data_IF_946839600620
#
_entry.id   IF_946839600620
#
_cell.length_a   1.000
_cell.length_b   1.000
_cell.length_c   1.000
_cell.angle_alpha   90.00
_cell.angle_beta   90.00
_cell.angle_gamma   90.00
#
_symmetry.space_group_name_H-M   'P 1'
#
loop_
_entity.id
_entity.type
_entity.pdbx_description
1 polymer ?
#
# COMPACT_ATOMS: atom_id res chain seq x y z
N UNK A 1 12.23 34.30 8.18
CA UNK A 1 11.92 32.75 6.92
C UNK A 1 10.65 32.10 8.35
N UNK A 2 9.57 31.89 7.43
CA UNK A 2 8.22 31.31 8.80
C UNK A 2 8.85 29.56 8.72
N UNK A 3 8.62 29.11 10.20
CA UNK A 3 8.84 27.70 10.05
C UNK A 3 7.90 27.18 9.73
N UNK A 4 9.08 26.42 9.32
CA UNK A 4 8.62 24.89 8.39
C UNK A 4 7.49 23.96 9.36
N UNK A 5 6.24 23.68 8.94
CA UNK A 5 5.23 22.94 9.69
C UNK A 5 4.83 21.43 9.05
N UNK A 6 4.71 20.65 9.81
CA UNK A 6 4.94 19.30 9.17
C UNK A 6 3.49 18.98 8.79
N UNK A 7 2.54 19.96 9.46
CA UNK A 7 0.94 19.47 9.41
C UNK A 7 0.29 19.23 8.04
N UNK A 8 0.78 20.23 6.82
CA UNK A 8 0.32 20.58 5.47
C UNK A 8 0.60 19.53 4.99
N UNK A 9 2.10 18.98 4.87
CA UNK A 9 2.53 18.29 3.86
C UNK A 9 1.78 16.47 4.71
N UNK A 10 1.55 16.30 5.88
CA UNK A 10 0.36 15.42 7.13
C UNK A 10 -0.64 15.21 6.36
N UNK A 11 -1.50 16.50 5.97
CA UNK A 11 -2.99 16.44 5.63
C UNK A 11 -2.76 16.23 4.01
N UNK A 12 -1.72 16.57 3.14
CA UNK A 12 -2.02 16.13 1.81
C UNK A 12 -1.07 14.60 1.98
N UNK A 13 -0.50 14.12 2.70
CA UNK A 13 0.19 12.61 2.80
C UNK A 13 -1.46 11.90 2.88
N UNK A 14 -1.99 11.94 4.25
CA UNK A 14 -3.31 10.99 4.23
C UNK A 14 -4.43 11.47 3.22
N UNK A 15 -4.66 12.65 2.70
CA UNK A 15 -5.37 12.68 1.16
C UNK A 15 -4.97 12.29 -0.09
N UNK A 16 -3.60 12.30 -0.37
CA UNK A 16 -3.49 11.64 -1.37
C UNK A 16 -3.50 9.70 -1.62
N UNK A 17 -3.34 9.42 -0.10
CA UNK A 17 -3.06 7.94 0.11
C UNK A 17 -4.82 7.53 0.28
N UNK A 18 -5.50 8.37 0.68
CA UNK A 18 -6.96 7.92 0.42
C UNK A 18 -7.46 7.96 -0.65
N UNK A 19 -7.30 8.69 -1.51
CA UNK A 19 -7.16 9.48 -2.97
C UNK A 19 -7.03 8.05 -3.64
N UNK A 20 -5.78 7.53 -3.70
CA UNK A 20 -5.15 6.63 -4.31
C UNK A 20 -6.26 5.16 -4.01
N UNK A 21 -6.89 4.83 -2.99
CA UNK A 21 -7.84 3.60 -2.41
C UNK A 21 -9.00 3.71 -3.03
N UNK A 22 -9.54 5.41 -3.39
CA UNK A 22 -10.83 5.78 -3.52
C UNK A 22 -10.68 5.45 -5.18
N UNK A 23 -9.78 5.89 -5.90
CA UNK A 23 -9.88 4.78 -7.21
C UNK A 23 -9.94 3.79 -7.17
N UNK A 24 -9.34 2.75 -6.11
CA UNK A 24 -9.52 1.22 -6.78
C UNK A 24 -11.19 0.86 -6.72
N UNK A 25 -11.80 1.57 -5.73
CA UNK A 25 -13.24 0.97 -5.33
C UNK A 25 -13.96 1.86 -6.36
N UNK A 26 -14.04 2.73 -7.37
CA UNK A 26 -14.57 2.99 -9.01
C UNK A 26 -15.57 3.91 -8.12
N UNK A 27 -16.19 5.10 -9.06
CA UNK A 27 -17.26 5.92 -8.68
C UNK A 27 -18.40 5.21 -8.44
N UNK A 28 -18.91 5.36 -7.65
CA UNK A 28 -20.29 4.63 -7.02
C UNK A 28 -21.15 5.45 -8.11
N UNK A 29 -22.07 4.92 -8.79
CA UNK A 29 -23.57 5.26 -9.18
C UNK A 29 -24.09 6.98 -8.12
N UNK A 30 -24.80 7.61 -8.35
CA UNK A 30 -24.90 9.03 -7.54
C UNK A 30 -26.30 8.85 -7.04
N UNK A 31 -26.93 7.61 -6.50
CA UNK A 31 -27.68 6.88 -5.49
C UNK A 31 -27.20 7.32 -3.91
N UNK A 32 -27.75 8.38 -3.14
CA UNK A 32 -27.69 8.25 -1.60
C UNK A 32 -27.04 6.97 -1.10
N UNK A 33 -27.87 6.33 -1.38
CA UNK A 33 -27.33 5.25 -0.50
C UNK A 33 -26.11 4.04 -0.80
N UNK A 34 -25.85 4.06 -2.35
CA UNK A 34 -24.69 3.60 -2.82
C UNK A 34 -23.65 4.56 -2.50
N UNK A 35 -23.51 5.94 -2.63
CA UNK A 35 -22.84 6.90 -1.98
C UNK A 35 -22.63 6.64 -0.38
N UNK A 36 -23.30 6.39 0.72
CA UNK A 36 -22.98 5.89 1.97
C UNK A 36 -22.45 4.72 2.49
N UNK A 37 -22.41 3.83 1.24
CA UNK A 37 -22.05 2.55 1.65
C UNK A 37 -20.80 2.65 0.80
N UNK A 38 -20.38 3.26 -0.20
CA UNK A 38 -18.92 3.54 -0.70
C UNK A 38 -17.95 4.54 0.41
N UNK A 39 -18.77 5.62 0.44
CA UNK A 39 -18.01 6.34 1.60
C UNK A 39 -17.41 5.33 3.17
N UNK A 40 -18.29 4.46 3.11
CA UNK A 40 -18.15 3.97 4.71
C UNK A 40 -16.98 2.52 4.42
N UNK A 41 -16.95 2.07 2.75
CA UNK A 41 -15.87 0.89 2.55
C UNK A 41 -14.49 2.06 2.00
N UNK A 42 -14.77 3.04 1.48
CA UNK A 42 -13.46 4.00 1.63
C UNK A 42 -12.93 4.36 2.91
N UNK A 43 -14.01 4.82 4.06
CA UNK A 43 -13.93 4.70 5.44
C UNK A 43 -12.78 3.86 5.92
N UNK A 44 -13.34 2.72 5.79
CA UNK A 44 -12.93 1.77 6.68
C UNK A 44 -11.59 1.11 6.09
N UNK A 45 -11.63 1.19 4.50
CA UNK A 45 -9.93 0.70 3.87
C UNK A 45 -9.01 1.32 4.09
N UNK A 46 -9.42 3.01 3.92
CA UNK A 46 -8.50 3.99 4.36
C UNK A 46 -7.85 4.25 5.60
N UNK A 47 -8.39 3.70 6.87
CA UNK A 47 -8.20 4.23 8.10
C UNK A 47 -6.62 3.64 8.27
N UNK A 48 -6.11 3.03 8.02
CA UNK A 48 -4.25 2.67 8.33
C UNK A 48 -3.51 3.40 7.84
N UNK A 49 -3.92 3.79 6.19
CA UNK A 49 -3.32 4.86 5.55
C UNK A 49 -3.19 6.22 6.62
N UNK A 50 -4.25 6.60 6.60
CA UNK A 50 -4.42 7.89 7.63
C UNK A 50 -3.84 7.81 9.00
N UNK A 51 -3.92 6.93 9.70
CA UNK A 51 -2.85 6.50 10.76
C UNK A 51 -1.34 6.32 10.57
N UNK A 52 -1.12 6.54 9.24
CA UNK A 52 0.45 5.96 8.86
C UNK A 52 0.86 7.41 8.52
N UNK A 53 0.02 8.11 7.98
CA UNK A 53 0.44 9.79 7.97
C UNK A 53 0.27 10.41 8.66
N UNK A 54 -0.44 10.03 10.23
CA UNK A 54 -0.42 10.84 10.98
C UNK A 54 1.21 10.59 11.88
N UNK A 55 1.36 9.31 11.93
CA UNK A 55 2.32 8.76 12.37
C UNK A 55 3.92 9.57 11.76
N UNK A 56 3.85 9.00 10.99
CA UNK A 56 5.25 10.18 9.70
C UNK A 56 4.58 11.49 10.25
N UNK A 57 4.16 11.83 9.93
CA UNK A 57 3.48 13.57 10.02
C UNK A 57 3.99 13.67 11.34
N UNK A 58 4.02 13.43 12.62
CA UNK A 58 4.02 13.43 14.25
C UNK A 58 5.77 13.60 14.30
N UNK A 59 6.27 12.48 13.37
CA UNK A 59 7.68 11.84 14.22
C UNK A 59 8.35 13.70 13.08
N UNK A 60 7.57 14.03 11.88
CA UNK A 60 8.64 14.73 11.24
C UNK A 60 8.59 16.16 12.18
N UNK A 61 7.36 16.66 12.71
CA UNK A 61 6.94 17.43 13.62
C UNK A 61 8.52 17.24 14.83
N UNK A 62 8.69 16.18 15.37
CA UNK A 62 9.01 16.17 16.11
C UNK A 62 10.46 15.96 15.77
N UNK A 63 10.95 15.61 14.81
CA UNK A 63 12.45 16.20 14.06
C UNK A 63 12.64 17.57 13.90
N UNK A 64 11.54 17.87 13.53
CA UNK A 64 11.81 19.74 12.96
C UNK A 64 12.01 20.43 14.59
N UNK A 65 11.18 20.19 15.47
CA UNK A 65 11.66 20.61 16.67
C UNK A 65 12.98 20.34 17.13
N UNK A 66 13.36 19.31 17.42
CA UNK A 66 14.24 19.18 17.46
C UNK A 66 15.49 19.42 17.39
N UNK A 67 15.70 19.77 15.85
CA UNK A 67 16.53 20.21 14.49
C UNK A 67 16.37 22.33 14.96
N UNK A 68 15.37 22.38 15.55
CA UNK A 68 15.43 23.98 15.47
C UNK A 68 16.41 24.90 15.47
N UNK A 69 17.58 24.22 16.23
CA UNK A 69 18.90 25.05 16.36
C UNK A 69 19.78 25.06 15.32
N UNK A 70 19.35 24.25 14.38
CA UNK A 70 20.19 23.61 13.17
C UNK A 70 19.70 24.08 11.71
N UNK A 71 19.91 25.56 11.65
CA UNK A 71 18.90 25.63 10.56
C UNK A 71 19.08 24.68 8.88
N UNK A 72 20.89 24.22 8.68
CA UNK A 72 20.95 23.24 7.55
C UNK A 72 20.27 21.86 7.84
N UNK A 73 20.57 21.51 8.96
CA UNK A 73 19.73 20.34 9.43
C UNK A 73 18.31 20.22 8.95
N UNK A 74 17.96 20.90 9.88
CA UNK A 74 16.55 21.86 9.93
C UNK A 74 15.74 21.59 8.33
N UNK A 75 16.75 22.23 7.38
CA UNK A 75 16.26 21.85 5.74
C UNK A 75 15.89 20.32 5.39
N UNK A 76 17.30 20.14 5.75
CA UNK A 76 17.52 18.58 5.32
C UNK A 76 16.12 16.97 5.81
N UNK A 77 15.94 17.74 7.28
CA UNK A 77 14.54 16.95 7.61
C UNK A 77 13.55 17.47 6.99
N UNK A 78 13.54 18.84 7.01
CA UNK A 78 11.81 19.19 5.94
C UNK A 78 12.26 18.34 4.22
N UNK A 79 13.26 18.86 3.74
CA UNK A 79 12.98 17.88 2.13
C UNK A 79 13.25 16.50 2.37
N UNK A 80 13.64 15.81 3.48
CA UNK A 80 13.36 14.34 3.70
C UNK A 80 12.20 13.94 3.61
N UNK A 81 10.94 14.52 4.24
CA UNK A 81 10.03 14.69 4.83
C UNK A 81 9.43 14.43 3.38
N UNK A 82 9.52 15.44 2.65
CA UNK A 82 8.92 15.87 1.00
C UNK A 82 9.37 14.81 0.26
N UNK A 83 10.10 14.66 0.29
CA UNK A 83 10.61 13.17 -0.15
C UNK A 83 10.04 11.51 -0.14
N UNK A 84 10.42 11.71 1.35
CA UNK A 84 9.71 10.47 2.35
C UNK A 84 7.63 10.18 1.37
N UNK A 85 7.71 11.47 1.93
CA UNK A 85 6.03 11.53 1.69
C UNK A 85 5.73 11.62 0.17
N UNK A 86 6.53 12.33 -0.92
CA UNK A 86 6.26 11.66 -2.33
C UNK A 86 6.69 10.12 -2.64
N UNK A 87 7.67 9.71 -2.09
CA UNK A 87 7.86 8.23 -2.14
C UNK A 87 6.61 7.37 -2.05
N UNK A 88 6.19 7.90 -1.05
CA UNK A 88 4.94 7.13 -0.06
C UNK A 88 3.50 7.50 -1.15
N UNK A 89 3.23 8.31 -1.71
CA UNK A 89 2.62 8.39 -2.83
C UNK A 89 2.73 7.80 -3.95
N UNK A 90 3.96 7.75 -4.32
CA UNK A 90 4.23 7.10 -5.83
C UNK A 90 4.42 5.59 -5.35
N UNK A 91 4.65 5.31 -4.21
CA UNK A 91 4.25 3.40 -3.78
C UNK A 91 2.86 3.26 -3.45
N UNK A 92 2.37 3.99 -2.98
CA UNK A 92 0.77 3.71 -2.96
C UNK A 92 0.17 3.17 -4.29
N UNK A 93 0.12 4.47 -5.02
CA UNK A 93 -0.38 4.32 -6.45
C UNK A 93 0.13 2.88 -7.06
N UNK A 94 1.92 2.55 -6.81
CA UNK A 94 2.24 1.04 -7.53
C UNK A 94 1.12 -0.05 -7.12
N UNK A 95 1.51 0.25 -6.02
CA UNK A 95 0.60 -0.84 -4.32
C UNK A 95 -1.01 -0.92 -4.58
N UNK A 96 -1.64 -0.12 -5.29
CA UNK A 96 -3.25 -0.20 -5.71
C UNK A 96 -3.64 -1.15 -7.05
N UNK A 97 -2.17 -1.22 -7.60
CA UNK A 97 -2.15 -1.55 -9.09
C UNK A 97 -1.80 -3.31 -8.44
N UNK A 98 -0.74 -3.09 -8.01
CA UNK A 98 -0.54 -4.57 -7.65
C UNK A 98 -1.62 -5.77 -6.71
N UNK A 99 -2.13 -4.87 -5.74
CA UNK A 99 -2.86 -5.53 -4.93
C UNK A 99 -4.55 -5.49 -5.85
N UNK A 100 -4.55 -4.89 -6.78
CA UNK A 100 -6.01 -5.51 -7.72
C UNK A 100 -5.37 -6.79 -8.58
N UNK A 101 -4.12 -7.15 -8.96
CA UNK A 101 -3.80 -8.35 -9.54
C UNK A 101 -3.62 -9.24 -8.85
N UNK A 102 -3.16 -9.20 -7.12
CA UNK A 102 -2.65 -9.96 -6.52
C UNK A 102 -3.49 -10.48 -5.40
N UNK A 103 -4.23 -9.31 -5.14
CA UNK A 103 -5.81 -9.45 -4.19
C UNK A 103 -5.12 -9.81 -2.74
N UNK A 104 -3.60 -8.59 -2.76
CA UNK A 104 -2.61 -8.90 -1.23
C UNK A 104 -2.05 -7.54 -1.20
N UNK A 105 -1.42 -7.09 -0.33
CA UNK A 105 -0.90 -6.12 0.11
C UNK A 105 0.66 -6.71 -0.66
N UNK A 106 1.51 -6.01 -0.92
CA UNK A 106 2.89 -5.58 -1.77
C UNK A 106 3.57 -6.24 -0.06
N UNK A 107 4.32 -7.23 0.11
CA UNK A 107 4.98 -8.11 1.00
C UNK A 107 6.20 -8.11 0.42
N UNK A 108 7.34 -7.78 1.38
CA UNK A 108 9.11 -8.28 0.51
C UNK A 108 9.06 -9.15 0.10
N UNK A 109 8.26 -11.00 0.68
CA UNK A 109 8.38 -11.99 -0.07
C UNK A 109 8.16 -11.65 -2.01
N UNK A 110 6.90 -10.97 -1.84
CA UNK A 110 6.26 -10.71 -3.38
C UNK A 110 7.20 -9.82 -3.86
N UNK A 111 7.87 -8.75 -3.49
CA UNK A 111 8.87 -7.99 -4.14
C UNK A 111 10.06 -9.03 -4.32
N UNK A 112 11.01 -9.94 -3.08
CA UNK A 112 11.73 -10.91 -3.46
C UNK A 112 11.81 -11.85 -4.66
N UNK A 113 10.17 -12.22 -4.85
CA UNK A 113 10.06 -13.12 -6.18
C UNK A 113 9.76 -12.59 -7.39
N UNK A 114 9.38 -10.89 -7.11
CA UNK A 114 9.60 -10.96 -8.55
C UNK A 114 10.93 -9.94 -8.70
N UNK A 115 11.70 -9.73 -8.02
CA UNK A 115 13.56 -9.72 -8.04
C UNK A 115 14.01 -10.19 -9.55
N UNK A 116 13.29 -11.62 -9.43
CA UNK A 116 13.42 -11.98 -11.47
C UNK A 116 12.86 -10.97 -12.54
N UNK A 117 11.88 -9.74 -12.31
CA UNK A 117 11.48 -9.15 -13.10
C UNK A 117 12.03 -8.79 -14.02
N UNK A 118 13.68 -8.65 -14.54
CA UNK A 118 14.31 -8.57 -15.70
C UNK A 118 13.68 -9.71 -16.86
N UNK A 119 13.43 -10.61 -16.21
CA UNK A 119 12.18 -11.25 -17.48
C UNK A 119 11.61 -11.36 -17.53
N UNK A 120 10.22 -10.57 -16.84
CA UNK A 120 9.02 -10.26 -16.65
C UNK A 120 8.94 -8.54 -17.43
N UNK A 121 9.71 -7.95 -17.62
CA UNK A 121 9.79 -6.61 -17.74
C UNK A 121 8.81 -6.20 -19.20
N UNK A 122 8.95 -7.26 -20.07
CA UNK A 122 7.98 -7.70 -21.49
C UNK A 122 6.75 -7.64 -21.17
N UNK A 123 6.26 -8.16 -19.98
CA UNK A 123 4.60 -8.15 -19.95
C UNK A 123 4.07 -6.93 -19.05
N UNK A 124 4.90 -6.20 -18.69
CA UNK A 124 4.76 -5.30 -17.29
C UNK A 124 4.14 -3.81 -18.09
N UNK A 125 5.26 -3.84 -19.80
CA UNK A 125 4.49 -2.81 -20.42
C UNK A 125 3.10 -2.37 -20.75
N UNK A 126 1.63 -3.83 -21.34
CA UNK A 126 0.86 -3.72 -21.29
C UNK A 126 0.26 -3.69 -20.38
N UNK A 127 0.39 -3.25 -18.73
CA UNK A 127 -0.12 -2.91 -17.67
C UNK A 127 -0.21 -1.40 -17.21
N UNK A 128 0.83 -0.68 -18.09
CA UNK A 128 0.99 0.69 -17.77
C UNK A 128 -0.37 1.43 -18.55
N UNK A 129 -1.50 1.83 -18.09
CA UNK A 129 -2.50 2.75 -18.46
C UNK A 129 -2.02 3.90 -18.58
N UNK A 130 -2.73 5.05 -19.53
CA UNK A 130 -2.12 6.18 -19.49
C UNK A 130 -2.42 6.91 -18.00
N UNK A 131 -3.44 6.78 -17.62
CA UNK A 131 -3.82 6.75 -16.28
C UNK A 131 -3.33 6.49 -14.57
N UNK A 132 -2.31 5.60 -14.79
CA UNK A 132 -1.29 4.92 -13.83
C UNK A 132 -0.26 6.09 -13.95
N UNK A 133 0.19 6.01 -15.45
CA UNK A 133 1.44 6.75 -15.53
C UNK A 133 1.16 8.05 -15.45
N UNK A 134 0.03 9.38 -15.51
CA UNK A 134 -0.43 10.11 -15.15
C UNK A 134 -0.08 10.26 -13.50
N UNK A 135 -0.57 8.86 -12.67
CA UNK A 135 -0.85 8.84 -11.22
C UNK A 135 0.20 8.67 -10.99
N UNK A 136 1.50 7.99 -10.90
CA UNK A 136 2.57 7.79 -11.08
C UNK A 136 3.55 9.06 -11.14
N UNK A 137 3.63 9.93 -12.13
CA UNK A 137 4.14 11.28 -12.40
C UNK A 137 3.18 12.61 -11.48
N UNK A 138 2.18 12.54 -11.73
CA UNK A 138 1.60 13.51 -11.33
C UNK A 138 1.44 13.45 -9.66
N UNK A 139 1.02 12.57 -9.07
CA UNK A 139 0.84 12.09 -7.62
C UNK A 139 1.77 12.68 -6.78
N UNK A 140 3.09 12.43 -6.96
CA UNK A 140 4.22 13.08 -6.15
C UNK A 140 4.74 14.60 -6.42
N UNK A 141 4.89 14.44 -7.39
CA UNK A 141 4.41 16.35 -7.91
C UNK A 141 3.92 17.12 -7.62
N UNK A 142 2.38 16.68 -7.75
CA UNK A 142 0.99 17.37 -6.94
C UNK A 142 0.99 17.42 -5.28
N UNK A 143 1.22 16.36 -4.40
CA UNK A 143 2.14 16.28 -3.53
C UNK A 143 2.74 17.24 -2.88
N UNK A 144 4.68 17.51 -3.31
CA UNK A 144 5.23 18.10 -3.24
C UNK A 144 4.39 19.58 -3.07
N UNK A 145 3.79 20.52 -4.28
CA UNK A 145 3.19 21.82 -4.71
C UNK A 145 2.33 22.00 -3.78
N UNK A 146 1.49 21.48 -3.59
CA UNK A 146 0.31 21.30 -2.27
C UNK A 146 0.54 21.88 -1.61
N UNK A 147 1.67 20.79 -0.98
CA UNK A 147 2.49 20.95 0.76
C UNK A 147 3.27 22.03 0.57
N UNK A 148 4.02 22.35 -0.78
CA UNK A 148 4.76 23.69 -0.44
C UNK A 148 4.03 24.68 -0.21
N UNK A 149 2.29 25.44 -1.32
CA UNK A 149 1.82 25.86 -1.27
C UNK A 149 1.08 26.37 0.01
N UNK A 150 0.61 25.42 0.71
CA UNK A 150 -0.40 25.34 1.69
C UNK A 150 0.76 25.49 2.99
N UNK A 151 1.94 25.27 3.02
CA UNK A 151 2.88 25.94 3.95
C UNK A 151 3.29 27.35 3.94
N UNK A 152 3.13 27.77 2.53
CA UNK A 152 3.29 28.87 2.79
C UNK A 152 2.16 30.26 2.97
N UNK A 153 1.18 29.44 2.93
CA UNK A 153 -0.05 30.20 3.46
C UNK A 153 -0.50 29.59 4.95
N UNK A 154 0.16 28.92 5.81
CA UNK A 154 0.01 29.21 7.04
C UNK A 154 -0.60 30.62 7.86
N UNK A 155 -1.74 30.51 8.25
CA UNK A 155 -2.48 31.58 8.98
C UNK A 155 -1.85 32.10 10.18
N UNK A 156 -2.19 33.20 10.33
CA UNK A 156 -1.78 33.91 12.09
C UNK A 156 -1.75 32.90 13.34
N UNK A 157 -1.25 33.42 14.72
CA UNK A 157 -1.17 32.81 15.87
C UNK A 157 -2.62 32.32 15.92
N UNK A 158 -2.85 31.11 16.70
CA UNK A 158 -4.47 30.50 16.98
C UNK A 158 -5.00 30.98 17.84
N UNK A 159 -6.30 31.61 17.28
CA UNK A 159 -7.46 32.27 18.34
C UNK A 159 -8.10 30.73 18.92
N UNK A 160 -8.75 31.32 20.19
CA UNK A 160 -9.45 30.02 21.08
C UNK A 160 -10.60 29.43 20.16
N UNK A 161 -11.00 29.96 19.30
CA UNK A 161 -11.72 29.40 18.42
C UNK A 161 -10.99 28.39 17.80
N UNK A 162 -9.66 28.84 16.97
CA UNK A 162 -9.25 27.88 16.30
C UNK A 162 -9.01 26.32 16.93
N UNK A 163 -8.53 26.87 18.19
CA UNK A 163 -8.10 25.67 19.10
C UNK A 163 -9.65 24.87 19.13
N UNK A 164 -10.86 24.97 19.29
CA UNK A 164 -11.73 24.34 19.39
C UNK A 164 -12.33 23.59 18.22
N UNK A 165 -12.01 24.12 17.15
CA UNK A 165 -11.89 24.06 15.71
C UNK A 165 -11.27 22.77 15.99
N UNK A 166 -9.91 22.59 15.84
CA UNK A 166 -9.12 21.50 15.91
C UNK A 166 -8.91 20.65 17.23
N UNK A 167 -9.64 20.71 18.03
CA UNK A 167 -10.09 19.97 19.41
C UNK A 167 -10.86 18.97 18.73
N UNK A 168 -12.17 19.53 18.49
CA UNK A 168 -13.13 19.13 17.64
C UNK A 168 -12.80 17.71 16.54
N UNK A 169 -12.28 18.72 15.42
CA UNK A 169 -11.06 17.57 14.21
C UNK A 169 -10.49 16.33 14.93
N UNK A 170 -9.54 16.69 15.98
CA UNK A 170 -9.36 15.81 16.24
C UNK A 170 -10.04 14.72 17.23
N UNK A 171 -11.03 15.22 17.37
CA UNK A 171 -11.80 13.99 18.42
C UNK A 171 -13.15 13.33 17.14
N UNK A 172 -13.23 13.89 15.81
CA UNK A 172 -13.82 13.63 15.18
C UNK A 172 -12.81 12.43 14.45
N UNK A 173 -11.36 12.84 14.30
CA UNK A 173 -11.03 11.94 13.47
C UNK A 173 -10.50 10.53 14.63
N UNK A 174 -10.45 10.64 15.64
CA UNK A 174 -10.16 9.61 16.49
C UNK A 174 -11.44 8.68 17.07
N UNK A 175 -12.74 9.34 17.01
CA UNK A 175 -13.96 8.72 16.66
C UNK A 175 -14.20 8.01 15.19
N UNK A 176 -13.43 8.27 14.18
CA UNK A 176 -13.86 7.78 12.69
C UNK A 176 -12.36 6.43 12.77
N UNK A 177 -11.35 6.89 13.48
CA UNK A 177 -10.34 5.86 13.63
C UNK A 177 -10.60 4.74 14.02
N UNK A 178 -11.23 4.80 15.51
CA UNK A 178 -11.71 3.74 16.61
C UNK A 178 -12.95 3.01 15.43
N UNK A 179 -13.91 3.70 15.06
CA UNK A 179 -15.17 3.13 14.19
C UNK A 179 -14.60 2.31 13.32
N UNK A 180 -13.69 2.55 12.30
CA UNK A 180 -13.09 2.32 11.73
C UNK A 180 -12.29 0.81 11.64
N UNK A 181 -11.41 0.90 12.79
CA UNK A 181 -10.62 0.20 13.24
C UNK A 181 -11.54 -1.27 13.45
N UNK A 182 -12.72 -0.67 14.51
CA UNK A 182 -13.78 -1.80 14.80
C UNK A 182 -14.37 -2.32 13.49
N UNK A 183 -14.84 -1.59 12.98
CA UNK A 183 -15.87 -2.28 11.57
C UNK A 183 -14.47 -3.12 10.72
N UNK A 184 -13.42 -2.75 10.69
CA UNK A 184 -12.17 -3.99 10.17
C UNK A 184 -12.24 -5.10 10.81
N UNK A 185 -12.16 -5.44 11.62
CA UNK A 185 -11.92 -6.02 12.94
C UNK A 185 -13.32 -7.05 12.34
N UNK A 186 -14.85 -6.59 12.43
CA UNK A 186 -15.67 -7.55 12.43
C UNK A 186 -16.40 -7.57 10.92
N UNK A 187 -17.33 -7.17 10.48
CA UNK A 187 -17.85 -7.11 9.23
C UNK A 187 -17.14 -6.96 7.68
N UNK A 188 -15.55 -6.69 8.12
CA UNK A 188 -14.85 -6.65 6.72
C UNK A 188 -13.89 -7.43 6.49
N UNK A 189 -13.84 -8.42 8.11
CA UNK A 189 -13.27 -9.96 7.72
C UNK A 189 -13.64 -11.05 6.66
N UNK A 190 -14.98 -11.07 6.53
CA UNK A 190 -15.88 -12.13 5.36
C UNK A 190 -15.79 -11.78 4.03
N UNK A 191 -14.88 -10.43 3.67
CA UNK A 191 -15.14 -9.98 2.37
C UNK A 191 -13.66 -10.55 1.77
N UNK A 192 -13.85 -10.97 0.47
CA UNK A 192 -12.86 -11.03 -0.56
C UNK A 192 -11.67 -10.42 -0.56
N UNK A 193 -11.83 -9.18 -0.44
CA UNK A 193 -11.06 -7.52 -0.40
C UNK A 193 -10.48 -7.05 1.14
N UNK A 194 -11.03 -7.93 1.72
CA UNK A 194 -10.53 -7.23 3.39
C UNK A 194 -8.87 -6.82 3.52
N UNK A 195 -8.32 -7.35 3.00
CA UNK A 195 -6.90 -7.02 2.83
C UNK A 195 -6.59 -6.00 2.31
N UNK A 196 -7.39 -4.91 1.82
CA UNK A 196 -7.44 -3.86 1.11
C UNK A 196 -7.34 -2.68 2.46
N UNK A 197 -7.46 -2.82 3.33
CA UNK A 197 -7.44 -2.23 4.17
C UNK A 197 -6.28 -1.97 5.67
N UNK A 198 -4.92 -2.92 4.58
CA UNK A 198 -3.80 -2.81 5.08
C UNK A 198 -3.17 -1.44 4.32
N UNK A 199 -2.34 -0.76 5.44
CA UNK A 199 -1.55 -0.10 4.64
C UNK A 199 -0.17 -0.67 4.09
N UNK A 200 0.07 -0.73 2.75
CA UNK A 200 1.30 -1.13 1.64
C UNK A 200 2.56 -1.19 2.36
N UNK A 201 2.60 0.20 3.17
CA UNK A 201 3.89 0.83 3.44
C UNK A 201 4.33 0.14 4.85
N UNK A 202 3.49 0.03 5.93
CA UNK A 202 3.68 -0.76 6.97
C UNK A 202 3.64 -2.06 6.56
N UNK A 203 2.97 -2.87 5.78
CA UNK A 203 3.39 -4.26 5.66
C UNK A 203 4.90 -4.18 5.09
N UNK A 204 5.14 -3.63 3.66
CA UNK A 204 6.89 -3.52 3.28
C UNK A 204 7.35 -3.74 4.28
N UNK A 205 7.41 -2.69 5.54
CA UNK A 205 8.63 -2.02 6.43
C UNK A 205 8.15 -3.50 7.49
N UNK A 206 7.21 -4.01 7.74
CA UNK A 206 7.31 -5.05 8.79
C UNK A 206 7.25 -6.45 8.62
N UNK A 207 7.48 -6.29 7.46
CA UNK A 207 7.88 -7.70 6.63
C UNK A 207 9.38 -8.11 6.40
N UNK A 208 9.92 -6.67 5.84
CA UNK A 208 11.50 -6.26 5.94
C UNK A 208 11.85 -6.45 6.99
N UNK A 209 11.07 -5.96 7.72
CA UNK A 209 11.77 -6.57 9.32
C UNK A 209 11.90 -7.55 10.09
N UNK A 210 10.45 -8.29 9.81
CA UNK A 210 10.95 -9.70 10.10
C UNK A 210 11.85 -10.60 9.54
N UNK A 211 11.67 -10.54 8.39
CA UNK A 211 12.98 -11.15 7.65
C UNK A 211 14.41 -10.71 8.33
N UNK A 212 14.66 -9.72 8.29
CA UNK A 212 16.27 -9.23 8.90
C UNK A 212 16.01 -9.45 10.54
N UNK A 213 15.32 -10.19 11.14
CA UNK A 213 14.96 -10.89 12.66
C UNK A 213 14.99 -12.09 12.07
N UNK A 214 15.44 -12.42 11.51
CA UNK A 214 15.33 -14.02 11.32
C UNK A 214 14.14 -14.80 11.36
N UNK A 215 12.68 -14.11 11.70
CA UNK A 215 11.73 -14.75 11.46
C UNK A 215 11.38 -15.21 10.44
N UNK A 216 11.67 -16.55 10.24
CA UNK A 216 11.37 -17.63 8.99
C UNK A 216 9.82 -17.04 8.39
N UNK A 217 9.77 -17.47 7.10
CA UNK A 217 8.78 -16.83 6.24
C UNK A 217 7.51 -17.82 6.21
N UNK A 218 6.13 -16.69 5.92
CA UNK A 218 5.22 -17.46 5.77
C UNK A 218 4.75 -19.06 6.49
N UNK A 219 5.01 -19.07 7.50
CA UNK A 219 4.68 -20.78 8.01
C UNK A 219 3.29 -20.71 8.26
N UNK A 220 2.62 -21.89 6.94
CA UNK A 220 1.14 -22.30 7.22
C UNK A 220 1.26 -22.67 8.67
N UNK A 221 0.75 -22.34 9.82
CA UNK A 221 0.76 -23.19 11.50
C UNK A 221 -0.48 -23.97 11.20
N UNK A 222 -1.25 -24.55 10.18
CA UNK A 222 -2.66 -24.78 10.31
C UNK A 222 -2.30 -26.12 10.25
N UNK A 223 -2.60 -27.30 11.20
CA UNK A 223 -2.26 -28.37 11.45
C UNK A 223 -3.02 -28.60 9.79
N UNK A 224 -2.27 -29.51 9.21
CA UNK A 224 -2.67 -30.63 7.71
C UNK A 224 -3.01 -32.14 7.65
N UNK A 225 -3.57 -32.54 7.32
CA UNK A 225 -3.58 -34.13 7.40
C UNK A 225 -2.14 -34.32 6.64
N UNK A 226 -1.50 -35.63 7.05
CA UNK A 226 -0.36 -35.99 6.55
C UNK A 226 -0.94 -36.35 4.84
N UNK A 227 -2.14 -37.44 4.87
CA UNK A 227 -2.34 -37.84 3.65
C UNK A 227 -2.27 -36.20 2.69
N UNK A 228 -2.37 -35.24 2.75
CA UNK A 228 -2.29 -33.81 1.64
C UNK A 228 -0.83 -33.87 1.31
N UNK A 229 0.20 -34.42 1.81
CA UNK A 229 1.81 -34.59 1.90
C UNK A 229 2.11 -35.97 0.71
N UNK A 230 0.64 -36.68 0.56
CA UNK A 230 0.88 -37.37 -0.23
C UNK A 230 0.77 -37.46 -1.49
N UNK A 231 0.05 -36.28 -1.85
CA UNK A 231 -0.01 -35.66 -3.59
C UNK A 231 1.34 -34.96 -4.09
N UNK A 232 2.24 -34.82 -3.13
CA UNK A 232 3.55 -34.43 -3.19
C UNK A 232 4.98 -35.22 -3.00
N UNK A 233 4.37 -36.60 -3.03
CA UNK A 233 5.42 -37.77 -2.73
C UNK A 233 5.70 -38.16 -4.76
N UNK A 234 6.58 -38.17 -4.66
CA UNK A 234 7.08 -38.32 -6.91
C UNK A 234 6.50 -40.09 -6.90
N UNK A 235 5.14 -39.18 -7.59
CA UNK A 235 4.83 -40.35 -8.25
C UNK A 235 6.19 -41.97 -8.96
N UNK A 236 6.03 -43.30 -8.24
CA UNK A 236 6.66 -43.99 -8.48
C UNK A 236 7.47 -44.03 -10.14
N UNK A 237 8.59 -44.10 -10.43
CA UNK A 237 9.30 -43.48 -11.46
C UNK A 237 8.75 -44.80 -12.39
N UNK A 238 7.71 -44.97 -13.52
CA UNK A 238 7.84 -45.74 -14.49
C UNK A 238 9.30 -46.52 -14.57
N UNK A 239 8.99 -47.97 -14.78
CA UNK A 239 9.76 -48.92 -14.58
C UNK A 239 10.77 -48.14 -16.28
N UNK A 240 12.41 -48.03 -15.91
CA UNK A 240 12.55 -47.64 -16.89
C UNK A 240 12.84 -48.54 -18.47
N UNK A 241 12.05 -48.10 -19.33
CA UNK A 241 11.95 -48.96 -20.35
C UNK A 241 13.06 -49.66 -20.67
N UNK A 242 12.81 -51.11 -20.65
CA UNK A 242 13.99 -51.89 -20.92
C UNK A 242 14.38 -51.73 -22.48
N UNK A 243 15.45 -51.22 -22.68
CA UNK A 243 16.36 -50.76 -23.68
C UNK A 243 15.67 -51.53 -25.01
N UNK A 244 14.68 -51.25 -25.16
CA UNK A 244 13.99 -51.63 -27.11
C UNK A 244 14.86 -50.59 -27.84
N UNK A 245 15.37 -50.89 -28.97
CA UNK A 245 16.38 -50.12 -30.08
C UNK A 245 15.21 -49.50 -30.34
N UNK A 246 15.97 -47.68 -29.94
CA UNK A 246 14.79 -46.69 -30.47
C UNK A 246 15.10 -46.17 -31.73
N UNK A 247 13.11 -46.24 -32.23
CA UNK A 247 12.95 -46.31 -33.35
C UNK A 247 13.46 -44.78 -34.37
N UNK A 248 14.18 -45.26 -35.52
CA UNK A 248 14.80 -43.92 -35.92
C UNK A 248 13.28 -42.20 -36.39
N UNK A 249 12.46 -43.00 -36.39
CA UNK A 249 11.09 -42.14 -36.87
C UNK A 249 9.94 -42.24 -36.34
N UNK A 250 9.99 -41.22 -35.18
CA UNK A 250 8.67 -41.11 -34.32
C UNK A 250 8.22 -39.72 -34.60
N UNK A 251 7.05 -39.23 -35.63
CA UNK A 251 6.42 -38.42 -35.84
C UNK A 251 5.34 -38.23 -34.59
N UNK A 252 4.99 -37.36 -33.93
CA UNK A 252 4.15 -37.32 -33.03
C UNK A 252 2.97 -35.46 -33.40
N UNK A 253 1.85 -36.22 -33.81
CA UNK A 253 0.92 -35.42 -34.19
C UNK A 253 0.25 -35.08 -32.79
N UNK A 254 0.34 -33.65 -32.15
CA UNK A 254 -0.69 -33.09 -31.10
C UNK A 254 -1.55 -32.36 -32.11
N UNK A 255 -3.13 -33.00 -31.82
CA UNK A 255 -4.15 -32.42 -32.24
C UNK A 255 -4.87 -31.68 -30.92
N UNK A 256 -4.54 -30.27 -31.06
CA UNK A 256 -5.31 -29.55 -30.48
C UNK A 256 -6.70 -29.09 -30.62
N UNK A 257 -7.72 -30.15 -29.66
CA UNK A 257 -9.09 -29.51 -29.92
C UNK A 257 -9.55 -28.12 -29.40
N UNK A 258 -9.71 -27.32 -30.84
CA UNK A 258 -10.10 -26.10 -30.49
C UNK A 258 -11.77 -25.81 -29.97
#
# INVERSE_FOLDING_TARGET
MREPSAFWPTVWLALSLVLAKAVHWSLPELTGRRLLEYVTDLGVSAHQDVLFAIAVGLLAQLALRTTARAPRVRRLVWLGFLGLGALSVLYAVASIQIFAFLRSPLTYALLYVAGDMKNMSSSIGSFVTPGIAAGLLGGPVLFILLSRWSANREPPPVTPRRRAIRAAGATLLLVYLVSARQAAAGRWQDRDDHLIVRNPHWELISSSARELLGHEGVRIDVPYPPEYLADFEPAPQPPRPSSLPRPRNVLLYVLEST
#
